data_IF_985673955838
#
_entry.id   IF_985673955838
#
_cell.length_a   1.000
_cell.length_b   1.000
_cell.length_c   1.000
_cell.angle_alpha   90.00
_cell.angle_beta   90.00
_cell.angle_gamma   90.00
#
_symmetry.space_group_name_H-M   'P 1'
#
loop_
_entity.id
_entity.type
_entity.pdbx_description
1 polymer ?
#
# COMPACT_ATOMS: atom_id res chain seq x y z
N UNK A 1 -8.86 -11.00 -14.45
CA UNK A 1 -8.65 -10.13 -13.88
C UNK A 1 -7.95 -9.38 -12.43
N UNK A 2 -7.33 -8.33 -12.46
CA UNK A 2 -5.79 -8.13 -11.59
C UNK A 2 -5.98 -7.41 -10.35
N UNK A 3 -5.19 -7.94 -9.49
CA UNK A 3 -5.18 -7.23 -7.90
C UNK A 3 -4.94 -5.61 -7.99
N UNK A 4 -5.53 -4.71 -8.03
CA UNK A 4 -5.21 -3.36 -8.31
C UNK A 4 -4.33 -2.67 -7.06
N UNK A 5 -3.09 -2.49 -7.96
CA UNK A 5 -2.00 -2.00 -7.53
C UNK A 5 -2.18 -0.29 -7.91
N UNK A 6 -2.06 0.39 -6.78
CA UNK A 6 -2.34 1.81 -7.27
C UNK A 6 -1.01 2.49 -6.48
N UNK A 7 -0.38 3.19 -7.74
CA UNK A 7 1.28 4.09 -7.56
C UNK A 7 0.40 5.41 -7.03
N UNK A 8 0.98 6.28 -6.03
CA UNK A 8 0.86 7.22 -5.42
C UNK A 8 2.10 7.92 -5.57
N UNK A 9 2.41 9.43 -6.68
CA UNK A 9 3.54 9.43 -6.67
C UNK A 9 3.08 11.54 -6.55
N UNK A 10 4.60 11.77 -6.31
CA UNK A 10 4.80 13.25 -6.07
C UNK A 10 5.77 13.68 -5.33
N UNK A 11 6.45 15.05 -5.46
CA UNK A 11 7.38 15.55 -4.67
C UNK A 11 7.24 15.12 -2.96
N UNK A 12 8.68 15.56 -2.61
CA UNK A 12 8.18 15.41 -0.86
C UNK A 12 7.47 16.67 -0.65
N UNK A 13 6.92 16.33 0.62
CA UNK A 13 5.79 17.87 1.05
C UNK A 13 4.35 17.68 -0.01
N UNK A 14 4.25 16.67 -0.72
CA UNK A 14 2.85 17.52 -1.79
C UNK A 14 1.28 16.52 -0.71
N UNK A 15 2.22 16.12 0.20
CA UNK A 15 0.51 15.85 1.12
C UNK A 15 0.51 13.96 0.53
N UNK A 16 1.86 13.63 0.07
CA UNK A 16 1.27 11.98 -0.02
C UNK A 16 0.86 10.84 1.09
N UNK A 17 1.49 11.14 2.32
CA UNK A 17 1.83 10.86 3.15
C UNK A 17 0.02 11.10 3.77
N UNK A 18 -0.26 12.11 4.51
CA UNK A 18 -1.44 12.69 4.84
C UNK A 18 -2.80 12.09 4.13
N UNK A 19 -2.54 11.97 2.62
CA UNK A 19 -3.82 11.46 1.39
C UNK A 19 -3.93 9.94 1.98
N UNK A 20 -2.61 9.32 2.26
CA UNK A 20 -3.04 7.82 2.49
C UNK A 20 -3.42 7.62 3.86
N UNK A 21 -3.03 8.61 5.05
CA UNK A 21 -3.77 8.37 6.10
C UNK A 21 -4.99 8.33 6.10
N UNK A 22 -5.18 9.63 5.63
CA UNK A 22 -7.04 10.06 5.21
C UNK A 22 -7.99 8.94 4.95
N UNK A 23 -7.44 8.71 3.74
CA UNK A 23 -8.14 7.28 2.81
C UNK A 23 -7.97 6.11 3.91
N UNK A 24 -6.81 5.52 4.77
CA UNK A 24 -6.75 4.65 5.85
C UNK A 24 -8.34 4.89 6.82
N UNK A 25 -8.42 6.37 7.44
CA UNK A 25 -9.35 6.76 8.26
C UNK A 25 -10.45 6.53 7.89
N UNK A 26 -11.03 6.30 6.50
CA UNK A 26 -12.38 6.34 5.93
C UNK A 26 -12.49 4.38 5.48
N UNK A 27 -11.65 4.22 5.06
CA UNK A 27 -11.33 3.05 4.53
C UNK A 27 -10.67 1.96 5.38
N UNK A 28 -10.79 0.41 5.46
CA UNK A 28 -10.04 -0.44 6.83
C UNK A 28 -8.56 -0.92 5.79
N UNK A 29 -7.49 -1.04 6.54
CA UNK A 29 -6.45 -1.52 5.69
C UNK A 29 -5.56 -1.59 6.83
N UNK A 30 -4.02 -1.47 6.24
CA UNK A 30 -3.24 -1.61 6.29
C UNK A 30 -2.36 -0.19 6.54
N UNK A 31 -1.06 0.04 7.12
CA UNK A 31 -0.02 1.17 6.92
C UNK A 31 1.31 0.83 7.42
N UNK A 32 2.13 0.21 6.17
CA UNK A 32 3.59 0.14 6.70
C UNK A 32 4.32 1.02 5.89
N UNK A 33 5.66 2.01 6.71
CA UNK A 33 6.53 2.76 6.34
C UNK A 33 7.47 2.28 5.91
N UNK A 34 8.63 2.67 5.08
CA UNK A 34 9.93 2.15 4.95
C UNK A 34 10.88 3.08 5.65
N UNK A 35 10.29 4.14 6.07
CA UNK A 35 11.09 5.03 6.43
C UNK A 35 11.74 4.63 8.06
N UNK A 36 13.29 5.22 8.07
CA UNK A 36 13.29 5.15 10.15
C UNK A 36 12.72 6.46 10.47
N UNK A 37 12.32 6.35 11.46
CA UNK A 37 11.75 8.04 12.08
C UNK A 37 11.13 8.57 11.90
N UNK A 38 10.05 8.20 10.89
CA UNK A 38 8.61 8.88 10.59
C UNK A 38 6.99 8.27 11.29
N UNK A 39 6.19 8.63 10.78
CA UNK A 39 4.79 8.11 11.16
C UNK A 39 5.28 6.51 10.72
N UNK A 40 4.55 5.79 11.36
CA UNK A 40 4.17 4.48 11.60
C UNK A 40 4.89 3.42 12.37
N UNK A 41 4.79 2.39 12.48
CA UNK A 41 5.51 1.32 13.26
C UNK A 41 7.22 1.36 12.15
N UNK A 42 8.33 0.98 13.13
CA UNK A 42 9.34 0.70 12.43
C UNK A 42 9.66 -1.05 11.82
N UNK A 43 8.19 -1.65 11.91
CA UNK A 43 8.27 -3.25 11.89
C UNK A 43 8.79 -3.60 10.48
N UNK A 44 8.17 -2.53 9.34
CA UNK A 44 8.65 -3.04 7.67
C UNK A 44 10.19 -2.41 7.46
N UNK A 45 10.66 -1.34 8.40
CA UNK A 45 11.75 -0.96 8.33
C UNK A 45 12.88 -1.83 8.31
N UNK A 46 12.87 -2.50 10.39
CA UNK A 46 13.85 -3.38 10.81
C UNK A 46 13.30 -4.50 10.04
N UNK A 47 12.52 -5.16 9.14
CA UNK A 47 12.45 -6.35 8.53
C UNK A 47 13.63 -6.20 7.30
N UNK A 48 12.82 -4.97 6.64
CA UNK A 48 14.43 -4.33 5.73
C UNK A 48 15.80 -4.66 6.06
N UNK A 49 15.74 -4.18 7.42
CA UNK A 49 17.03 -4.79 7.79
C UNK A 49 17.77 -5.65 7.74
N UNK A 50 16.55 -6.70 8.47
CA UNK A 50 17.12 -7.96 8.67
C UNK A 50 17.32 -8.89 7.33
N UNK A 51 16.38 -8.38 6.48
CA UNK A 51 16.79 -8.80 5.14
C UNK A 51 18.02 -8.42 4.89
N UNK A 52 18.17 -7.50 4.69
CA UNK A 52 19.79 -6.92 4.38
C UNK A 52 21.12 -7.68 4.70
N UNK A 53 20.85 -7.87 6.03
CA UNK A 53 21.92 -8.81 6.91
C UNK A 53 22.05 -9.84 6.68
N UNK A 54 20.92 -10.45 6.00
CA UNK A 54 20.96 -12.16 5.30
C UNK A 54 21.33 -12.44 4.18
N UNK A 55 20.83 -11.33 3.08
CA UNK A 55 20.94 -11.81 1.88
C UNK A 55 22.46 -12.83 1.60
N UNK A 56 22.63 -13.72 0.43
CA UNK A 56 23.40 -14.14 -0.22
C UNK A 56 23.70 -13.65 -1.33
N UNK A 57 24.92 -13.61 -1.69
CA UNK A 57 25.78 -13.59 -2.63
C UNK A 57 25.08 -14.34 -3.65
N UNK A 58 25.03 -14.09 -4.96
CA UNK A 58 24.43 -15.13 -6.01
C UNK A 58 23.25 -16.16 -5.90
N UNK A 59 22.98 -16.00 -4.70
CA UNK A 59 21.19 -16.87 -4.39
C UNK A 59 20.19 -15.62 -4.57
N UNK A 60 20.00 -15.18 -5.50
CA UNK A 60 18.44 -14.31 -5.46
C UNK A 60 17.31 -14.75 -5.82
N UNK A 61 17.10 -16.29 -5.99
CA UNK A 61 15.69 -17.18 -5.54
C UNK A 61 15.69 -17.26 -4.31
N UNK A 62 16.97 -17.80 -3.74
CA UNK A 62 16.83 -17.75 -1.96
C UNK A 62 16.75 -16.49 -1.11
N UNK A 63 17.51 -15.19 -1.80
CA UNK A 63 16.57 -14.06 -1.26
C UNK A 63 15.63 -13.62 -1.36
N UNK A 64 14.83 -14.50 -2.36
CA UNK A 64 13.49 -13.84 -3.09
C UNK A 64 12.54 -14.24 -1.72
N UNK A 65 12.57 -15.65 -1.65
CA UNK A 65 11.95 -16.68 -1.11
C UNK A 65 11.85 -16.04 0.44
N UNK A 66 13.16 -15.65 0.67
CA UNK A 66 13.26 -14.94 2.28
C UNK A 66 12.99 -13.75 2.53
N UNK A 67 12.89 -13.09 1.70
CA UNK A 67 11.87 -12.03 1.74
C UNK A 67 10.88 -12.02 1.92
N UNK A 68 10.37 -13.01 0.99
CA UNK A 68 8.87 -12.99 0.86
C UNK A 68 8.27 -13.55 2.21
N UNK A 69 9.30 -14.43 2.63
CA UNK A 69 8.32 -14.92 4.30
C UNK A 69 8.56 -14.34 5.33
N UNK A 70 9.43 -13.11 5.07
CA UNK A 70 10.15 -12.25 6.50
C UNK A 70 8.14 -10.75 6.03
N UNK A 71 8.37 -11.04 4.83
CA UNK A 71 7.15 -9.58 4.49
C UNK A 71 5.74 -10.47 4.57
N UNK A 72 5.53 -11.67 4.80
CA UNK A 72 4.19 -12.72 5.11
C UNK A 72 4.16 -12.78 6.42
N UNK A 73 5.42 -12.29 7.47
CA UNK A 73 5.42 -12.36 9.11
C UNK A 73 5.14 -10.84 9.53
N UNK A 74 5.47 -9.98 8.82
CA UNK A 74 4.83 -8.48 9.15
C UNK A 74 3.50 -8.68 8.48
N UNK A 75 2.82 -8.97 7.92
CA UNK A 75 1.42 -9.03 7.59
C UNK A 75 0.71 -9.42 8.32
N UNK A 76 1.05 -10.73 8.82
CA UNK A 76 0.52 -11.92 9.69
C UNK A 76 0.24 -10.96 11.15
N UNK A 77 1.71 -10.22 11.49
CA UNK A 77 1.20 -9.69 12.91
C UNK A 77 0.51 -8.64 12.65
N UNK A 78 0.92 -7.95 11.88
CA UNK A 78 -0.53 -6.82 11.77
C UNK A 78 -2.38 -7.38 11.87
N UNK A 79 -2.02 -8.75 10.77
CA UNK A 79 -3.64 -8.88 11.20
C UNK A 79 -4.12 -9.74 12.25
N UNK A 80 -3.04 -9.90 13.22
CA UNK A 80 -3.21 -10.81 14.69
C UNK A 80 -3.53 -9.59 15.86
N UNK A 81 -3.29 -8.80 15.67
CA UNK A 81 -2.87 -7.57 15.93
C UNK A 81 -4.92 -7.32 15.86
N UNK A 82 -4.92 -6.80 14.82
CA UNK A 82 -6.39 -6.12 14.24
C UNK A 82 -7.66 -7.45 14.38
N UNK A 83 -7.22 -8.62 14.54
CA UNK A 83 -8.22 -9.76 14.79
C UNK A 83 -8.38 -9.71 16.25
N UNK A 84 -7.02 -9.43 17.30
CA UNK A 84 -7.40 -9.27 18.76
C UNK A 84 -8.16 -8.09 18.71
N UNK A 85 -8.09 -6.72 18.08
CA UNK A 85 -8.74 -5.36 18.47
C UNK A 85 -10.09 -5.62 18.24
N UNK A 86 -10.67 -6.49 16.96
CA UNK A 86 -11.84 -6.86 16.59
C UNK A 86 -12.73 -7.73 17.83
N UNK A 87 -11.61 -8.75 18.54
CA UNK A 87 -12.63 -9.68 19.41
C UNK A 87 -12.65 -8.76 20.75
N UNK A 88 -11.86 -7.61 20.97
CA UNK A 88 -12.77 -6.96 21.86
C UNK A 88 -13.65 -7.04 21.98
N UNK A 89 -14.67 -7.55 23.16
CA UNK A 89 -16.25 -6.91 23.43
C UNK A 89 -16.97 -5.43 23.57
N UNK A 90 -17.68 -5.06 22.55
CA UNK A 90 -17.78 -4.02 22.21
C UNK A 90 -16.84 -3.26 21.14
N UNK A 91 -16.30 -4.02 20.50
CA UNK A 91 -15.44 -3.03 19.57
C UNK A 91 -16.08 -2.39 18.88
N UNK A 92 -17.26 -2.93 18.04
CA UNK A 92 -17.97 -2.41 17.30
C UNK A 92 -18.79 -0.83 17.23
N UNK A 93 -18.90 -0.11 18.65
CA UNK A 93 -18.79 0.67 19.00
C UNK A 93 -18.22 2.01 19.21
N UNK A 94 -16.71 1.12 18.91
CA UNK A 94 -15.59 2.46 19.91
C UNK A 94 -14.35 2.14 18.89
N UNK A 95 -14.32 1.16 17.89
CA UNK A 95 -13.04 0.82 16.95
C UNK A 95 -13.29 0.86 15.43
N UNK A 96 -13.05 2.04 15.08
CA UNK A 96 -13.08 2.47 13.52
C UNK A 96 -11.53 2.50 12.59
N UNK A 97 -12.36 1.88 11.54
CA UNK A 97 -10.69 2.17 10.47
C UNK A 97 -10.06 3.65 10.95
N UNK A 98 -10.31 4.43 11.27
CA UNK A 98 -9.90 5.45 11.90
C UNK A 98 -9.03 5.76 12.93
N UNK A 99 -9.59 4.74 14.31
CA UNK A 99 -8.92 4.62 15.35
C UNK A 99 -7.71 3.14 14.53
N UNK A 100 -7.86 2.52 13.60
CA UNK A 100 -6.71 1.32 13.67
C UNK A 100 -5.53 2.26 12.79
N UNK A 101 -6.20 3.13 12.04
CA UNK A 101 -5.34 3.92 11.28
C UNK A 101 -4.26 4.69 12.45
N UNK A 102 -5.01 5.26 13.42
CA UNK A 102 -4.37 6.31 14.41
C UNK A 102 -2.84 4.94 15.19
N UNK A 103 -3.67 3.42 15.70
CA UNK A 103 -2.97 3.17 16.16
C UNK A 103 -1.33 2.89 15.17
N UNK A 104 -1.43 2.38 13.90
CA UNK A 104 -0.52 1.86 12.95
C UNK A 104 0.37 3.40 12.78
N UNK A 105 -0.10 4.53 12.82
CA UNK A 105 0.23 5.81 12.35
C UNK A 105 1.03 6.17 13.74
N UNK A 106 0.95 5.94 14.48
CA UNK A 106 1.42 6.77 15.91
C UNK A 106 1.99 5.44 17.14
N UNK A 107 2.31 4.46 16.81
CA UNK A 107 2.41 3.03 17.65
C UNK A 107 3.46 3.57 18.69
N UNK A 108 4.63 4.76 18.59
CA UNK A 108 5.18 5.18 19.94
C UNK A 108 4.86 5.36 20.76
N UNK A 109 3.13 6.17 20.50
CA UNK A 109 2.77 6.67 21.22
C UNK A 109 1.74 5.78 22.64
N UNK A 110 1.66 4.61 22.14
CA UNK A 110 0.85 3.29 22.50
C UNK A 110 1.93 1.92 23.43
N UNK A 111 3.05 2.23 22.80
CA UNK A 111 4.33 1.27 23.02
C UNK A 111 3.84 0.52 21.50
N UNK A 112 4.79 0.13 20.85
CA UNK A 112 4.86 -0.19 18.85
C UNK A 112 4.72 -1.95 19.32
N UNK A 113 3.69 -1.91 19.23
CA UNK A 113 3.25 -3.84 19.59
C UNK A 113 3.13 -4.57 18.22
N UNK A 114 3.13 -3.94 17.10
CA UNK A 114 3.54 -3.84 15.58
C UNK A 114 5.02 -4.45 15.37
N UNK A 115 5.85 -4.10 15.60
CA UNK A 115 7.35 -3.77 15.93
C UNK A 115 7.46 -5.19 16.67
N UNK A 116 7.34 -5.07 17.55
CA UNK A 116 7.44 -6.04 18.89
C UNK A 116 6.67 -7.75 18.55
N UNK A 117 5.63 -7.81 17.91
CA UNK A 117 5.23 -9.05 17.55
C UNK A 117 5.63 -9.62 16.24
N UNK A 118 5.88 -8.62 15.51
CA UNK A 118 6.55 -9.37 14.04
C UNK A 118 8.27 -9.36 14.59
N UNK A 119 8.94 -9.19 15.37
CA UNK A 119 10.39 -9.57 15.41
C UNK A 119 9.80 -11.27 16.02
N UNK A 120 8.92 -10.92 17.16
CA UNK A 120 9.43 -12.62 17.90
C UNK A 120 8.33 -12.93 16.64
N UNK A 121 7.95 -13.14 15.77
CA UNK A 121 6.89 -14.19 14.81
C UNK A 121 8.12 -14.39 13.85
N UNK A 122 9.62 -13.26 13.54
CA UNK A 122 10.57 -13.26 12.83
C UNK A 122 11.68 -14.61 13.55
N UNK A 123 11.66 -14.15 14.74
CA UNK A 123 12.59 -15.46 15.44
C UNK A 123 12.26 -16.81 15.33
N UNK A 124 11.01 -16.86 15.83
CA UNK A 124 10.49 -18.36 15.82
C UNK A 124 10.36 -18.85 14.33
N UNK A 125 10.18 -18.62 13.41
CA UNK A 125 10.40 -18.94 11.94
C UNK A 125 12.11 -18.90 11.80
N UNK A 126 12.83 -18.00 11.92
CA UNK A 126 14.13 -18.89 11.89
C UNK A 126 14.91 -19.64 12.92
N UNK A 127 14.41 -20.38 13.83
CA UNK A 127 14.38 -21.42 14.42
C UNK A 127 13.70 -22.98 13.93
N UNK A 128 12.31 -22.21 13.50
CA UNK A 128 11.48 -23.15 12.92
C UNK A 128 11.50 -23.22 11.00
N UNK A 129 12.26 -23.82 10.34
CA UNK A 129 12.10 -23.68 8.91
C UNK A 129 10.69 -23.85 8.62
N UNK A 130 10.01 -22.88 8.19
CA UNK A 130 8.36 -22.77 8.15
C UNK A 130 8.68 -22.32 6.32
N UNK A 131 7.86 -23.55 5.42
CA UNK A 131 7.99 -23.50 3.79
C UNK A 131 6.87 -22.26 3.24
N UNK A 132 7.49 -21.12 2.79
CA UNK A 132 6.98 -19.85 1.86
C UNK A 132 5.08 -20.21 2.01
N UNK A 133 5.04 -21.38 1.49
CA UNK A 133 3.84 -21.86 0.87
C UNK A 133 2.74 -21.96 2.30
N UNK A 134 3.24 -22.56 3.16
CA UNK A 134 2.42 -23.53 4.60
C UNK A 134 2.09 -21.82 5.36
N UNK A 135 3.39 -20.72 5.46
CA UNK A 135 3.29 -19.59 5.93
C UNK A 135 2.23 -18.27 4.96
N UNK A 136 2.27 -18.68 3.72
CA UNK A 136 1.10 -17.75 3.16
C UNK A 136 0.12 -18.63 3.01
N UNK A 137 -0.63 -19.50 3.15
CA UNK A 137 -1.35 -20.10 3.76
C UNK A 137 -2.36 -20.06 4.99
N UNK A 138 -1.19 -20.21 6.42
CA UNK A 138 -1.75 -19.51 7.24
C UNK A 138 -1.79 -18.27 7.39
N UNK A 139 -1.30 -17.18 6.58
CA UNK A 139 -1.42 -15.43 6.73
C UNK A 139 -3.32 -15.61 5.98
N UNK A 140 -2.93 -16.26 4.57
CA UNK A 140 -4.58 -16.34 3.97
C UNK A 140 -5.64 -16.51 5.13
N UNK A 141 -5.37 -17.30 6.13
CA UNK A 141 -6.92 -17.92 6.79
C UNK A 141 -7.06 -16.66 7.93
N UNK A 142 -5.58 -16.34 8.53
CA UNK A 142 -5.81 -15.25 9.38
C UNK A 142 -6.36 -13.50 8.56
N UNK A 143 -6.54 -13.74 7.26
CA UNK A 143 -6.89 -12.56 6.38
C UNK A 143 -8.35 -12.17 6.43
N UNK A 144 -8.97 -13.73 5.95
CA UNK A 144 -10.46 -14.38 5.92
C UNK A 144 -10.96 -14.21 6.89
N UNK A 145 -9.99 -14.66 8.07
CA UNK A 145 -10.89 -14.08 9.59
C UNK A 145 -10.77 -12.84 10.37
N UNK A 146 -10.02 -11.97 9.57
CA UNK A 146 -10.45 -10.26 9.76
C UNK A 146 -10.98 -10.02 8.79
N UNK A 147 -11.40 -10.41 7.53
CA UNK A 147 -12.47 -9.42 7.20
C UNK A 147 -13.92 -10.42 7.50
N UNK A 148 -14.17 -11.36 7.65
CA UNK A 148 -15.32 -12.17 8.59
C UNK A 148 -15.72 -11.29 9.39
N UNK A 149 -14.70 -11.12 10.39
CA UNK A 149 -14.97 -10.27 11.55
C UNK A 149 -15.59 -8.97 11.52
N UNK A 150 -14.90 -8.19 10.25
CA UNK A 150 -15.05 -6.84 9.45
C UNK A 150 -16.40 -7.06 9.62
N UNK A 151 -17.27 -7.62 8.23
CA UNK A 151 -17.83 -7.84 7.96
C UNK A 151 -19.14 -8.38 8.73
N UNK A 152 -19.24 -9.10 10.02
CA UNK A 152 -19.51 -9.46 10.85
C UNK A 152 -20.20 -8.33 12.04
N UNK A 153 -19.34 -7.43 12.21
CA UNK A 153 -19.39 -5.97 13.02
C UNK A 153 -20.13 -5.10 12.32
N UNK A 154 -20.72 -5.34 11.11
CA UNK A 154 -21.42 -4.33 10.45
C UNK A 154 -20.62 -2.71 10.22
N UNK A 155 -20.09 -2.31 9.94
CA UNK A 155 -19.18 -0.97 10.22
C UNK A 155 -19.74 -0.58 8.64
N UNK A 156 -19.92 0.76 9.03
CA UNK A 156 -20.99 1.58 7.65
C UNK A 156 -19.85 1.62 6.44
N UNK A 157 -18.62 1.52 6.42
CA UNK A 157 -17.46 1.44 5.69
C UNK A 157 -16.96 0.17 5.17
N UNK A 158 -17.40 -1.21 5.82
CA UNK A 158 -17.21 -2.43 5.67
C UNK A 158 -18.50 -3.26 5.22
N UNK A 159 -17.85 -3.84 4.03
CA UNK A 159 -18.81 -5.07 3.76
C UNK A 159 -17.90 -6.40 2.82
N UNK A 160 -18.83 -7.60 3.11
CA UNK A 160 -17.98 -8.62 2.46
C UNK A 160 -17.20 -8.55 0.89
N UNK A 161 -17.79 -7.78 0.28
CA UNK A 161 -17.45 -7.28 -0.98
C UNK A 161 -16.54 -5.99 -1.03
N UNK A 162 -15.89 -5.59 0.01
CA UNK A 162 -14.73 -4.19 0.52
C UNK A 162 -13.94 -4.96 0.43
N UNK A 163 -12.64 -4.32 -0.46
CA UNK A 163 -11.18 -4.30 -0.31
C UNK A 163 -10.33 -3.91 0.77
N UNK A 164 -9.89 -4.40 0.82
CA UNK A 164 -8.97 -4.30 2.29
C UNK A 164 -7.80 -3.07 2.23
N UNK A 165 -7.38 -2.22 2.23
CA UNK A 165 -6.07 -1.75 1.81
C UNK A 165 -4.86 -2.42 2.12
N UNK A 166 -3.76 -1.91 1.77
CA UNK A 166 -2.07 -2.34 2.14
C UNK A 166 -1.62 -1.14 1.36
N UNK A 167 -1.21 0.20 2.22
CA UNK A 167 -0.28 1.12 2.01
C UNK A 167 1.22 0.60 2.61
N UNK A 168 1.62 0.93 1.50
CA UNK A 168 3.12 1.06 1.90
C UNK A 168 3.83 2.34 1.18
N UNK A 169 4.00 3.58 2.35
CA UNK A 169 5.02 4.59 2.14
C UNK A 169 6.54 4.50 2.56
N UNK A 170 6.70 5.87 1.76
CA UNK A 170 8.17 5.53 1.38
C UNK A 170 9.16 4.29 0.93
N UNK A 171 8.32 3.78 -0.05
CA UNK A 171 8.50 2.52 -0.78
C UNK A 171 9.69 2.57 -1.77
N UNK A 172 10.52 3.64 -2.02
CA UNK A 172 11.60 4.28 -2.58
C UNK A 172 12.62 3.67 -1.55
N UNK A 173 12.17 3.50 -0.80
CA UNK A 173 13.90 3.18 0.18
C UNK A 173 14.08 1.58 0.04
N UNK A 174 12.42 0.81 -0.10
CA UNK A 174 13.10 -0.61 -0.60
C UNK A 174 13.40 -1.16 -2.11
N UNK A 175 12.98 0.30 -2.58
CA UNK A 175 13.20 -0.16 -4.54
C UNK A 175 14.73 0.01 -4.28
N UNK A 176 15.11 1.16 -3.71
CA UNK A 176 16.78 1.60 -3.67
C UNK A 176 17.47 0.56 -3.53
N UNK A 177 16.76 -0.42 -2.10
CA UNK A 177 18.02 -1.38 -1.36
C UNK A 177 18.09 -2.48 -2.48
N UNK A 178 18.89 -3.22 -2.60
CA UNK A 178 19.67 -4.30 -3.07
C UNK A 178 18.76 -4.56 -4.60
N UNK A 179 19.39 -3.96 -5.41
CA UNK A 179 18.36 -3.56 -6.96
C UNK A 179 18.33 -4.73 -7.56
N UNK A 180 19.80 -5.25 -7.46
CA UNK A 180 19.68 -6.58 -8.51
C UNK A 180 19.86 -8.18 -7.27
N UNK A 181 19.78 -8.07 -6.08
CA UNK A 181 19.73 -9.33 -4.82
C UNK A 181 18.60 -9.96 -5.10
N UNK A 182 17.34 -10.21 -5.63
CA UNK A 182 15.96 -10.59 -5.79
C UNK A 182 15.51 -10.83 -7.41
N UNK A 183 14.68 -12.54 -7.08
CA UNK A 183 13.94 -12.53 -8.49
C UNK A 183 12.80 -12.00 -9.18
N UNK A 184 12.37 -12.10 -10.31
CA UNK A 184 11.52 -11.40 -10.80
C UNK A 184 10.48 -12.59 -10.78
N UNK A 185 8.81 -12.44 -9.65
CA UNK A 185 8.17 -13.67 -10.07
C UNK A 185 7.46 -13.66 -11.46
N UNK A 186 7.55 -12.88 -12.19
CA UNK A 186 7.00 -13.35 -13.52
C UNK A 186 7.87 -13.19 -15.07
N UNK A 187 9.16 -13.05 -14.60
CA UNK A 187 10.12 -12.83 -16.00
C UNK A 187 11.57 -13.65 -15.51
N UNK A 188 11.94 -14.85 -15.66
CA UNK A 188 13.04 -15.80 -15.42
C UNK A 188 13.85 -14.83 -16.03
N UNK A 189 14.68 -14.62 -14.60
CA UNK A 189 16.32 -14.44 -15.08
C UNK A 189 16.48 -12.75 -14.74
N UNK A 190 15.57 -12.07 -15.00
CA UNK A 190 15.13 -10.80 -14.23
C UNK A 190 15.68 -10.26 -12.94
N UNK A 191 16.53 -9.71 -12.35
CA UNK A 191 16.45 -8.94 -11.33
C UNK A 191 16.01 -8.18 -10.78
N UNK A 192 15.54 -8.07 -9.53
CA UNK A 192 14.97 -6.78 -8.66
C UNK A 192 15.25 -6.36 -7.39
N UNK A 193 14.64 -5.22 -6.94
CA UNK A 193 15.13 -4.66 -5.79
C UNK A 193 13.99 -5.14 -4.96
N UNK A 194 14.55 -5.34 -3.14
CA UNK A 194 13.68 -5.60 -2.34
C UNK A 194 11.95 -4.96 -2.36
N UNK A 195 11.77 -4.24 -2.89
CA UNK A 195 10.33 -4.07 -3.03
C UNK A 195 9.85 -5.10 -3.88
N UNK A 196 10.49 -5.82 -4.48
CA UNK A 196 9.56 -6.93 -5.28
C UNK A 196 9.34 -8.21 -4.36
N UNK A 197 9.68 -8.36 -4.06
CA UNK A 197 9.31 -9.83 -3.37
C UNK A 197 8.78 -9.46 -1.82
N UNK A 198 8.60 -7.82 -1.55
CA UNK A 198 7.55 -7.55 -0.52
C UNK A 198 6.42 -7.50 -1.48
N UNK A 199 6.22 -6.75 -2.34
CA UNK A 199 4.88 -6.58 -2.62
C UNK A 199 4.33 -7.79 -3.28
N UNK A 200 4.97 -8.83 -3.74
CA UNK A 200 4.63 -10.27 -4.07
C UNK A 200 4.09 -11.01 -3.16
N UNK A 201 4.55 -10.73 -2.18
CA UNK A 201 4.30 -11.18 -0.34
C UNK A 201 2.53 -11.01 -0.43
N UNK A 202 2.63 -9.60 -0.05
CA UNK A 202 1.49 -8.74 0.22
C UNK A 202 0.14 -9.63 -1.00
N UNK A 203 0.62 -9.84 -2.37
CA UNK A 203 -0.43 -9.79 -3.38
C UNK A 203 -0.80 -11.63 -3.02
N UNK A 204 -0.28 -12.21 -2.82
CA UNK A 204 -0.10 -13.55 -2.53
C UNK A 204 -1.28 -14.30 -0.98
N UNK A 205 -1.91 -12.96 -0.70
CA UNK A 205 -2.77 -13.18 0.64
C UNK A 205 -4.15 -12.90 0.13
N UNK A 206 -4.34 -12.31 -0.45
CA UNK A 206 -5.80 -12.04 -1.22
C UNK A 206 -6.02 -12.63 -2.09
N UNK A 207 -7.48 -12.97 -2.64
CA UNK A 207 -7.38 -13.46 -3.72
C UNK A 207 -7.85 -12.12 -4.40
N UNK A 208 -7.91 -11.95 -6.01
CA UNK A 208 -7.24 -10.73 -7.05
C UNK A 208 -7.98 -9.81 -6.77
N UNK A 209 -9.38 -9.85 -5.76
CA UNK A 209 -10.03 -8.95 -5.33
C UNK A 209 -10.58 -8.06 -4.36
N UNK A 210 -9.41 -9.17 -3.19
CA UNK A 210 -9.58 -8.64 -2.17
C UNK A 210 -8.59 -7.44 -1.06
N UNK A 211 -7.60 -7.14 -2.26
CA UNK A 211 -6.60 -6.15 -1.72
C UNK A 211 -6.47 -5.45 -2.75
N UNK A 212 -6.21 -4.32 -2.65
CA UNK A 212 -5.74 -2.99 -3.13
C UNK A 212 -4.04 -2.44 -2.57
N UNK A 213 -3.50 -2.82 -2.82
CA UNK A 213 -2.09 -2.34 -2.95
C UNK A 213 -1.78 -1.07 -3.10
N UNK A 214 -0.96 -0.23 -2.17
CA UNK A 214 -0.76 1.02 -3.08
C UNK A 214 0.90 1.61 -2.09
N UNK A 215 1.24 1.85 -3.40
CA UNK A 215 2.80 2.44 -2.49
C UNK A 215 3.04 3.81 -3.11
N UNK A 216 3.58 4.24 -2.14
CA UNK A 216 3.85 5.96 -2.28
C UNK A 216 5.35 5.98 -1.88
N UNK A 217 6.29 7.03 -2.52
CA UNK A 217 7.18 7.50 -2.55
C UNK A 217 8.12 8.75 -3.02
N UNK A 218 8.85 9.07 -2.33
CA UNK A 218 9.57 10.27 -3.69
C UNK A 218 10.37 9.82 -4.67
N UNK A 219 10.69 10.17 -5.72
CA UNK A 219 11.28 9.79 -6.47
C UNK A 219 11.50 8.03 -6.93
N UNK A 220 10.04 7.81 -6.84
CA UNK A 220 9.87 6.35 -7.63
C UNK A 220 9.15 6.55 -8.82
N UNK A 221 10.35 5.67 -10.13
CA UNK A 221 10.24 5.84 -10.99
C UNK A 221 9.61 5.42 -12.21
N UNK A 222 9.06 5.12 -13.14
CA UNK A 222 8.24 4.32 -13.97
C UNK A 222 8.94 3.16 -14.49
N UNK A 223 10.05 3.01 -14.07
CA UNK A 223 10.59 1.89 -13.98
C UNK A 223 10.30 1.20 -12.68
N UNK A 224 10.34 1.82 -11.90
CA UNK A 224 9.59 1.07 -10.04
C UNK A 224 8.11 0.82 -10.69
N UNK A 225 7.53 1.38 -11.61
CA UNK A 225 5.85 0.63 -12.26
C UNK A 225 5.60 -0.21 -12.78
N UNK A 226 6.97 -0.50 -13.96
CA UNK A 226 6.53 -1.33 -15.09
C UNK A 226 6.76 -2.67 -14.04
N UNK A 227 7.86 -2.86 -13.28
CA UNK A 227 7.94 -4.05 -13.13
C UNK A 227 7.46 -4.56 -11.12
N UNK A 228 7.12 -3.39 -10.81
CA UNK A 228 6.17 -3.56 -9.41
C UNK A 228 4.90 -4.32 -9.91
N UNK A 229 4.60 -3.61 -11.33
CA UNK A 229 3.43 -4.53 -12.01
C UNK A 229 3.47 -5.35 -12.52
N UNK A 230 4.76 -5.55 -13.17
CA UNK A 230 5.26 -6.95 -13.80
C UNK A 230 5.30 -8.06 -12.64
N UNK A 231 5.57 -7.65 -11.48
CA UNK A 231 5.24 -8.89 -10.65
C UNK A 231 4.42 -9.52 -9.62
N UNK A 232 3.12 -8.95 -10.24
CA UNK A 232 2.20 -9.43 -10.20
C UNK A 232 1.81 -11.00 -11.10
N UNK A 233 0.68 -11.57 -10.92
CA UNK A 233 0.70 -12.98 -11.51
C UNK A 233 -0.10 -13.33 -12.35
N UNK A 234 0.46 -12.19 -13.91
CA UNK A 234 -0.41 -12.31 -15.08
C UNK A 234 0.25 -12.11 -16.29
N UNK A 235 -0.05 -13.09 -17.23
CA UNK A 235 0.29 -12.54 -18.83
C UNK A 235 -0.34 -10.93 -18.76
N UNK A 236 0.16 -9.74 -19.31
CA UNK A 236 -0.21 -8.58 -19.34
C UNK A 236 -0.48 -8.89 -21.09
N UNK A 237 -1.81 -8.23 -21.14
CA UNK A 237 -2.22 -7.93 -22.84
C UNK A 237 -1.80 -6.62 -22.65
N UNK A 238 -1.01 -6.18 -23.54
CA UNK A 238 -0.62 -5.29 -23.97
C UNK A 238 -1.12 -4.52 -24.98
N UNK A 239 -2.15 -3.63 -24.44
CA UNK A 239 -3.73 -2.79 -25.18
C UNK A 239 -4.20 -1.76 -23.99
N UNK A 240 -3.57 -0.93 -23.86
CA UNK A 240 -4.00 0.32 -23.26
C UNK A 240 -3.31 1.50 -22.88
N UNK A 241 -3.25 2.30 -23.48
CA UNK A 241 -2.04 3.83 -23.48
C UNK A 241 -1.88 4.07 -21.77
N UNK A 242 -0.31 3.77 -21.89
CA UNK A 242 0.42 4.26 -20.35
C UNK A 242 -0.22 5.42 -19.82
N UNK A 243 -0.61 5.01 -18.51
CA UNK A 243 -1.43 5.97 -17.98
C UNK A 243 -0.68 7.84 -18.24
N UNK A 244 -1.75 8.43 -18.68
CA UNK A 244 -0.85 9.93 -19.80
C UNK A 244 -1.01 10.75 -17.99
N UNK A 245 0.56 10.68 -17.87
CA UNK A 245 1.05 11.32 -16.80
C UNK A 245 0.33 12.78 -16.57
N UNK A 246 0.00 13.03 -15.66
CA UNK A 246 -0.46 14.19 -15.08
C UNK A 246 0.20 14.74 -13.99
N UNK A 247 0.94 15.63 -14.54
CA UNK A 247 1.78 16.77 -14.06
C UNK A 247 0.43 17.62 -12.51
N UNK A 248 0.69 17.47 -11.68
CA UNK A 248 -0.11 18.05 -10.77
C UNK A 248 0.85 19.52 -9.98
N UNK A 249 0.75 20.37 -10.66
CA UNK A 249 1.84 21.27 -9.90
C UNK A 249 0.65 22.06 -8.49
N UNK A 250 0.24 21.44 -8.02
CA UNK A 250 -0.54 22.02 -6.61
C UNK A 250 -1.88 23.04 -7.39
N UNK A 251 -2.76 23.12 -6.05
CA UNK A 251 -3.89 24.11 -6.35
C UNK A 251 -3.76 25.19 -5.91
N UNK A 252 -2.81 25.67 -6.62
CA UNK A 252 -2.43 27.44 -6.12
C UNK A 252 -3.22 28.54 -6.66
N UNK A 253 -4.53 27.89 -7.23
CA UNK A 253 -5.29 28.96 -7.66
C UNK A 253 -6.10 28.14 -8.57
N UNK A 254 -7.77 28.79 -8.52
CA UNK A 254 -8.65 28.49 -9.69
C UNK A 254 -8.21 28.26 -10.92
N UNK A 255 -7.22 28.76 -11.55
CA UNK A 255 -6.94 28.31 -12.56
C UNK A 255 -6.31 27.45 -12.75
N UNK A 256 -5.17 26.45 -12.16
CA UNK A 256 -4.30 25.95 -11.49
C UNK A 256 -5.54 24.40 -11.34
N UNK A 257 -6.42 24.78 -10.79
CA UNK A 257 -8.05 23.69 -10.69
C UNK A 257 -8.04 23.28 -12.08
N UNK A 258 -8.62 24.35 -12.67
CA UNK A 258 -9.43 24.55 -13.89
C UNK A 258 -8.59 23.64 -15.02
N UNK A 259 -7.32 24.12 -15.18
CA UNK A 259 -6.34 23.46 -16.14
C UNK A 259 -6.08 21.59 -15.73
N UNK A 260 -6.00 21.50 -14.59
CA UNK A 260 -5.92 19.93 -14.59
C UNK A 260 -7.68 19.37 -14.54
N UNK A 261 -9.06 19.80 -14.29
CA UNK A 261 -10.17 19.50 -14.73
C UNK A 261 -9.72 19.53 -16.21
N UNK A 262 -9.65 20.43 -17.11
CA UNK A 262 -9.69 20.20 -18.59
C UNK A 262 -8.06 19.43 -19.35
N UNK A 263 -7.50 19.02 -18.57
CA UNK A 263 -6.22 18.05 -18.68
C UNK A 263 -6.77 16.55 -18.41
N UNK A 264 -7.60 16.71 -17.32
CA UNK A 264 -8.45 15.24 -17.07
C UNK A 264 -9.59 15.38 -18.13
N UNK A 265 -10.39 15.81 -18.41
CA UNK A 265 -11.37 16.24 -19.81
C UNK A 265 -10.45 15.53 -21.10
N UNK A 266 -9.09 16.04 -21.24
CA UNK A 266 -8.75 15.16 -22.28
C UNK A 266 -7.60 14.18 -22.33
N UNK A 267 -8.35 13.37 -21.49
CA UNK A 267 -7.93 11.92 -21.22
C UNK A 267 -9.24 11.25 -21.10
N UNK A 268 -10.36 11.67 -21.72
CA UNK A 268 -11.31 10.90 -21.48
C UNK A 268 -11.86 9.99 -23.22
N UNK A 269 -12.21 9.03 -23.22
CA UNK A 269 -12.35 8.79 -24.62
C UNK A 269 -13.65 9.20 -25.28
N UNK A 270 -14.40 9.62 -24.98
CA UNK A 270 -15.59 9.67 -25.75
C UNK A 270 -16.25 11.60 -24.73
N UNK A 271 -16.74 12.65 -25.80
CA UNK A 271 -17.51 13.65 -25.48
C UNK A 271 -18.69 14.07 -24.45
N UNK A 272 -19.28 12.31 -24.06
CA UNK A 272 -20.46 12.33 -23.14
C UNK A 272 -19.61 12.08 -21.79
N UNK A 273 -18.54 11.61 -21.63
CA UNK A 273 -17.75 11.62 -20.34
C UNK A 273 -17.64 12.77 -20.24
N UNK A 274 -16.56 13.62 -21.30
CA UNK A 274 -16.26 15.17 -20.85
C UNK A 274 -17.71 15.85 -20.40
N UNK A 275 -18.77 16.25 -20.93
CA UNK A 275 -19.69 16.73 -20.88
C UNK A 275 -20.18 16.08 -19.47
N UNK A 276 -19.95 14.85 -18.92
CA UNK A 276 -20.29 14.23 -17.28
C UNK A 276 -19.57 15.10 -16.37
N UNK A 277 -18.25 14.97 -16.94
CA UNK A 277 -17.45 15.80 -16.29
C UNK A 277 -17.92 17.27 -16.08
N UNK A 278 -17.97 17.93 -16.80
CA UNK A 278 -18.56 19.23 -16.54
C UNK A 278 -20.00 20.02 -15.88
N UNK A 279 -20.75 18.35 -15.80
CA UNK A 279 -22.12 18.50 -15.00
C UNK A 279 -21.57 18.33 -13.46
N UNK A 280 -20.66 17.40 -13.07
CA UNK A 280 -20.14 16.86 -12.38
C UNK A 280 -19.15 18.24 -11.50
N UNK A 281 -18.91 19.11 -12.00
CA UNK A 281 -17.69 19.72 -11.67
C UNK A 281 -18.07 21.39 -12.33
N UNK A 282 -18.93 21.97 -11.76
CA UNK A 282 -18.91 23.16 -12.51
C UNK A 282 -18.19 24.47 -11.93
N UNK A 283 -18.57 25.72 -12.40
CA UNK A 283 -17.48 26.57 -12.11
C UNK A 283 -17.26 26.69 -10.86
N UNK A 284 -18.40 26.83 -10.08
CA UNK A 284 -18.70 27.10 -8.55
C UNK A 284 -18.10 25.95 -7.11
N UNK A 285 -17.89 25.07 -8.37
CA UNK A 285 -17.07 23.62 -7.28
C UNK A 285 -15.93 23.71 -7.89
N UNK A 286 -15.43 24.33 -8.86
CA UNK A 286 -13.58 24.48 -8.54
C UNK A 286 -13.49 25.76 -7.85
N UNK A 287 -14.07 26.82 -7.74
CA UNK A 287 -13.99 27.61 -6.83
C UNK A 287 -13.91 27.46 -5.23
N UNK A 288 -15.23 26.29 -4.77
CA UNK A 288 -15.07 25.54 -3.78
C UNK A 288 -14.13 24.59 -3.29
N UNK A 289 -13.25 23.68 -4.20
CA UNK A 289 -12.51 23.11 -4.58
C UNK A 289 -11.06 24.21 -4.41
N UNK A 290 -11.08 25.01 -4.55
CA UNK A 290 -9.82 25.48 -4.30
C UNK A 290 -9.75 26.41 -2.93
N UNK A 291 -11.08 26.93 -2.19
CA UNK A 291 -11.27 27.28 -1.41
C UNK A 291 -11.25 26.38 -0.25
N UNK A 292 -11.65 25.16 -0.29
CA UNK A 292 -11.34 23.85 0.74
C UNK A 292 -9.53 23.18 0.10
N UNK A 293 -9.16 23.42 -0.48
CA UNK A 293 -8.06 23.07 -0.82
C UNK A 293 -6.76 23.65 -0.62
N UNK A 294 -6.77 25.04 -0.74
CA UNK A 294 -5.68 26.29 -0.37
C UNK A 294 -4.78 25.94 0.75
N UNK A 295 -4.00 25.58 0.74
CA UNK A 295 -2.87 25.78 1.85
C UNK A 295 -2.54 23.58 2.46
N UNK A 296 -3.26 23.28 1.90
CA UNK A 296 -3.60 21.66 2.29
C UNK A 296 -2.44 20.60 0.88
N UNK A 297 -1.90 21.29 -0.10
CA UNK A 297 -1.37 20.51 -1.59
C UNK A 297 -0.36 21.63 -2.16
N UNK A 298 0.55 22.36 -1.18
CA UNK A 298 1.29 23.39 -1.25
C UNK A 298 2.63 22.24 -1.12
N UNK A 299 3.78 22.05 -1.48
CA UNK A 299 4.94 22.14 -1.69
C UNK A 299 5.26 23.13 -0.69
N UNK A 300 6.00 22.62 0.50
CA UNK A 300 6.60 23.36 1.15
C UNK A 300 7.76 24.12 0.86
#
# INVERSE_FOLDING_TARGET
MQAQDLPVFGASGCGKTRTMIEMLCLQWGFYFNAAKSDFGSDDLCKLADIIDSKILEDAANTNTVFAESMTLLLFLSRLMILNYCLGVPGCCRTFSSARWTLLQVCPNTFKDVFVHLCMELCDLTTVRAVPVSDLASIVRKEFRLVRERLAAHNYPNFSSDSKLRVVVDEAQILSDKRPTSFTSSSTHGDLRPMLSPCLHAFRSVGLRDELTIIYSGTGLSIRTLHWALSSGDGIKGYGSNTFPYLEFPGWTGTDSIQAYVNRLKGQLPDDESKILVDTLIPPAAVEMLHKRFTGRFRPI
#
